data_IF_327127123897
#
_entry.id   IF_327127123897
#
_cell.length_a   1.000
_cell.length_b   1.000
_cell.length_c   1.000
_cell.angle_alpha   90.00
_cell.angle_beta   90.00
_cell.angle_gamma   90.00
#
_symmetry.space_group_name_H-M   'P 1'
#
loop_
_entity.id
_entity.type
_entity.pdbx_description
1 polymer ?
#
# COMPACT_ATOMS: atom_id res chain seq x y z
N UNK A 1 -31.01 -47.49 43.44
CA UNK A 1 -30.21 -46.65 43.86
C UNK A 1 -28.99 -46.24 42.69
N UNK A 2 -28.95 -44.80 42.68
CA UNK A 2 -28.12 -44.13 41.38
C UNK A 2 -27.42 -44.84 40.06
N UNK A 3 -27.96 -43.59 39.11
CA UNK A 3 -27.40 -43.94 37.70
C UNK A 3 -26.41 -43.75 37.76
N UNK A 4 -25.67 -44.29 36.38
CA UNK A 4 -24.28 -44.13 35.98
C UNK A 4 -24.08 -43.73 34.87
N UNK A 5 -24.21 -42.60 34.19
CA UNK A 5 -23.61 -42.10 33.27
C UNK A 5 -23.46 -40.53 33.64
N UNK A 6 -21.95 -40.14 33.88
CA UNK A 6 -21.42 -39.65 32.94
C UNK A 6 -19.96 -39.60 32.84
N UNK A 7 -19.21 -40.89 32.03
CA UNK A 7 -17.73 -40.77 31.66
C UNK A 7 -17.58 -40.49 29.99
N UNK A 8 -18.53 -40.14 28.99
CA UNK A 8 -18.12 -39.22 28.21
C UNK A 8 -18.16 -38.20 28.23
N UNK A 9 -18.50 -37.18 29.04
CA UNK A 9 -18.14 -35.49 29.36
C UNK A 9 -17.02 -35.07 29.59
N UNK A 10 -16.28 -36.00 29.87
CA UNK A 10 -14.77 -35.60 30.90
C UNK A 10 -13.64 -35.15 29.39
N UNK A 11 -13.93 -35.88 28.52
CA UNK A 11 -12.77 -36.25 27.71
C UNK A 11 -13.23 -35.08 26.55
N UNK A 12 -13.95 -34.15 26.12
CA UNK A 12 -14.09 -33.33 25.31
C UNK A 12 -13.69 -31.86 25.52
N UNK A 13 -13.20 -31.56 26.92
CA UNK A 13 -12.46 -30.68 27.72
C UNK A 13 -11.04 -29.83 27.06
N UNK A 14 -10.18 -30.98 26.73
CA UNK A 14 -9.06 -30.64 26.59
C UNK A 14 -8.51 -30.47 25.25
N UNK A 15 -9.47 -30.16 24.07
CA UNK A 15 -8.62 -29.48 22.80
C UNK A 15 -9.11 -27.62 22.52
N UNK A 16 -9.37 -27.35 23.83
CA UNK A 16 -9.56 -25.66 23.47
C UNK A 16 -8.52 -24.95 24.30
N UNK A 17 -7.49 -25.05 24.34
CA UNK A 17 -6.23 -24.27 24.33
C UNK A 17 -6.16 -23.11 23.36
N UNK A 18 -6.54 -22.36 23.84
CA UNK A 18 -6.11 -21.05 22.93
C UNK A 18 -5.05 -20.75 22.55
N UNK A 19 -5.03 -21.24 20.60
CA UNK A 19 -3.70 -21.19 19.81
C UNK A 19 -3.49 -19.92 20.06
N UNK A 20 -2.29 -19.68 20.15
CA UNK A 20 -1.82 -18.01 21.00
C UNK A 20 -1.95 -17.38 19.64
N UNK A 21 -2.31 -16.09 19.97
CA UNK A 21 -2.40 -15.45 18.82
C UNK A 21 -1.80 -15.30 17.65
N UNK A 22 -1.75 -15.37 16.19
CA UNK A 22 -0.70 -15.77 15.43
C UNK A 22 0.12 -14.47 15.22
N UNK A 23 1.43 -14.57 15.57
CA UNK A 23 2.13 -13.54 15.65
C UNK A 23 2.04 -12.78 14.23
N UNK A 24 1.52 -11.91 13.81
CA UNK A 24 1.14 -10.73 12.74
C UNK A 24 2.71 -10.50 12.82
N UNK A 25 3.44 -10.83 11.99
CA UNK A 25 4.83 -10.18 11.34
C UNK A 25 4.28 -9.19 10.53
N UNK A 26 4.13 -8.19 11.11
CA UNK A 26 4.03 -6.92 9.92
C UNK A 26 5.51 -7.36 9.40
N UNK A 27 5.50 -8.22 8.15
CA UNK A 27 7.16 -8.03 7.14
C UNK A 27 7.05 -6.44 6.63
N UNK A 28 7.87 -5.68 7.09
CA UNK A 28 7.89 -4.02 6.66
C UNK A 28 8.25 -4.31 5.23
N UNK A 29 7.39 -3.49 4.49
CA UNK A 29 7.33 -3.48 2.50
C UNK A 29 8.31 -2.71 2.49
N UNK A 30 9.51 -2.98 1.67
CA UNK A 30 10.76 -1.93 1.57
C UNK A 30 10.37 -2.02 0.15
N UNK A 31 9.99 -0.75 0.57
CA UNK A 31 10.27 0.17 -0.78
C UNK A 31 11.29 0.76 -1.38
N UNK A 32 11.69 0.40 -2.60
CA UNK A 32 12.97 1.62 -2.99
C UNK A 32 12.69 2.64 -2.60
N UNK A 33 13.97 3.44 -2.18
CA UNK A 33 13.52 4.71 -2.04
C UNK A 33 13.45 5.60 -3.42
N UNK A 34 14.25 5.03 -4.39
CA UNK A 34 13.68 5.90 -5.63
C UNK A 34 12.62 6.00 -5.95
N UNK A 35 11.87 5.24 -5.55
CA UNK A 35 10.14 5.12 -5.66
C UNK A 35 9.54 5.83 -5.07
N UNK A 36 10.33 6.75 -4.14
CA UNK A 36 9.04 7.64 -3.15
C UNK A 36 9.95 8.92 -4.12
N UNK A 37 10.60 9.29 -4.13
CA UNK A 37 10.76 10.73 -4.92
C UNK A 37 10.35 10.21 -6.40
N UNK A 38 9.78 11.75 -7.28
CA UNK A 38 9.55 12.00 -8.27
C UNK A 38 10.55 12.63 -8.87
N UNK A 39 10.48 12.88 -10.62
CA UNK A 39 11.24 14.15 -11.24
C UNK A 39 10.70 15.56 -10.56
N UNK A 40 11.27 16.47 -10.59
CA UNK A 40 10.67 17.71 -9.80
C UNK A 40 10.36 18.13 -11.20
N UNK A 41 9.07 18.88 -11.00
CA UNK A 41 8.29 19.54 -11.28
C UNK A 41 8.76 21.12 -12.19
N UNK A 42 8.76 21.14 -13.70
CA UNK A 42 9.48 22.63 -14.10
C UNK A 42 8.79 23.38 -12.96
N UNK A 43 9.35 24.48 -12.84
CA UNK A 43 9.44 25.93 -12.09
C UNK A 43 8.35 26.79 -12.90
N UNK A 44 7.53 27.26 -12.43
CA UNK A 44 6.81 28.32 -13.10
C UNK A 44 7.29 29.74 -13.47
N UNK A 45 7.16 30.11 -14.93
CA UNK A 45 7.97 31.50 -14.95
C UNK A 45 7.49 32.65 -14.58
N UNK A 46 7.79 33.76 -13.88
CA UNK A 46 7.71 34.62 -13.45
C UNK A 46 7.06 35.54 -14.32
N UNK A 47 7.03 35.70 -15.13
CA UNK A 47 6.25 36.47 -16.22
C UNK A 47 5.02 35.36 -16.82
N UNK A 48 3.85 36.40 -16.81
CA UNK A 48 2.45 35.68 -17.32
C UNK A 48 2.53 36.30 -18.79
N UNK A 49 3.88 37.02 -19.74
CA UNK A 49 3.84 37.00 -20.85
C UNK A 49 4.42 35.60 -21.27
N UNK A 50 4.13 35.08 -21.88
CA UNK A 50 4.39 33.11 -22.57
C UNK A 50 4.53 33.67 -23.76
N UNK A 51 4.88 33.13 -25.28
CA UNK A 51 4.79 32.65 -25.95
C UNK A 51 4.12 31.58 -26.63
N UNK A 52 3.20 30.87 -27.76
CA UNK A 52 2.74 29.86 -27.52
C UNK A 52 3.64 28.45 -27.37
N UNK A 53 4.53 29.03 -28.00
CA UNK A 53 6.02 28.14 -27.66
C UNK A 53 6.43 28.02 -26.81
N UNK A 54 6.52 28.57 -25.83
CA UNK A 54 7.06 28.38 -24.61
C UNK A 54 6.27 27.74 -23.43
N UNK A 55 4.44 28.06 -23.81
CA UNK A 55 3.42 26.97 -22.99
C UNK A 55 3.43 26.06 -23.51
N UNK A 56 3.63 25.66 -24.67
CA UNK A 56 3.84 24.21 -24.84
C UNK A 56 5.03 23.40 -24.77
N UNK A 57 6.34 23.83 -24.07
CA UNK A 57 7.63 23.48 -23.65
C UNK A 57 7.14 23.17 -22.21
N UNK A 58 6.86 23.95 -21.50
CA UNK A 58 6.35 23.86 -20.04
C UNK A 58 5.19 22.72 -19.93
N UNK A 59 4.23 22.71 -21.25
CA UNK A 59 3.26 21.28 -20.46
C UNK A 59 4.16 20.36 -20.68
N UNK A 60 4.86 20.21 -22.06
CA UNK A 60 5.43 19.09 -22.27
C UNK A 60 6.11 18.47 -20.84
N UNK A 61 6.85 19.45 -20.27
CA UNK A 61 7.87 19.14 -19.24
C UNK A 61 6.72 18.70 -17.97
N UNK A 62 5.79 19.64 -17.66
CA UNK A 62 5.19 18.75 -16.49
C UNK A 62 4.50 17.64 -16.60
N UNK A 63 3.96 17.56 -18.29
CA UNK A 63 3.25 16.24 -18.49
C UNK A 63 4.86 15.31 -18.10
N UNK A 64 5.72 15.01 -18.75
CA UNK A 64 7.02 14.51 -18.21
C UNK A 64 7.10 13.94 -17.08
N UNK A 65 7.37 15.60 -16.14
CA UNK A 65 7.29 15.05 -14.67
C UNK A 65 6.07 14.42 -13.93
N UNK A 66 5.15 14.52 -14.62
CA UNK A 66 3.64 13.56 -14.04
C UNK A 66 3.76 12.01 -14.26
N UNK A 67 4.46 12.30 -15.24
CA UNK A 67 4.26 10.51 -16.20
C UNK A 67 5.56 9.82 -15.58
N UNK A 68 6.26 10.42 -15.11
CA UNK A 68 7.39 9.98 -14.29
C UNK A 68 6.95 9.32 -12.71
N UNK A 69 5.96 10.55 -12.13
CA UNK A 69 5.63 10.37 -10.62
C UNK A 69 4.45 9.19 -10.62
N UNK A 70 3.85 8.70 -11.84
CA UNK A 70 2.33 8.04 -12.14
C UNK A 70 3.11 6.93 -12.68
N UNK A 71 4.13 6.64 -12.51
CA UNK A 71 4.63 5.26 -12.80
C UNK A 71 5.60 4.82 -11.67
N UNK A 72 6.21 5.50 -10.83
CA UNK A 72 6.61 4.98 -9.76
C UNK A 72 5.52 4.77 -8.52
N UNK A 73 4.48 5.41 -8.52
CA UNK A 73 3.15 4.99 -7.90
C UNK A 73 2.80 3.82 -8.33
N UNK A 74 2.75 3.46 -9.73
CA UNK A 74 2.48 2.29 -10.32
C UNK A 74 2.87 1.07 -9.57
N UNK A 75 4.84 1.10 -10.19
CA UNK A 75 5.57 0.42 -9.48
C UNK A 75 5.28 0.57 -7.71
N UNK A 76 5.11 1.23 -6.84
CA UNK A 76 4.63 1.21 -5.39
C UNK A 76 3.50 0.23 -5.39
N UNK A 77 2.39 0.52 -6.12
CA UNK A 77 1.52 -0.15 -5.55
C UNK A 77 1.35 -1.81 -6.41
N UNK A 78 2.12 -2.03 -7.29
CA UNK A 78 2.13 -3.17 -7.49
C UNK A 78 2.95 -4.05 -6.42
N UNK A 79 3.71 -3.53 -5.88
CA UNK A 79 4.73 -4.11 -4.61
C UNK A 79 3.82 -4.18 -3.42
N UNK A 80 2.83 -3.10 -3.48
CA UNK A 80 1.88 -3.08 -1.99
C UNK A 80 0.38 -3.58 -2.40
N UNK A 81 0.24 -4.43 -3.06
CA UNK A 81 -1.66 -4.76 -3.47
C UNK A 81 -2.68 -4.70 -2.52
N UNK A 82 -1.93 -4.46 -0.87
CA UNK A 82 -2.96 -4.43 0.07
C UNK A 82 -3.46 -2.97 0.17
N UNK A 83 -3.61 -1.96 -0.69
CA UNK A 83 -3.86 -0.99 0.01
C UNK A 83 -5.10 -0.83 -1.25
N UNK A 84 -5.86 -1.65 -1.95
CA UNK A 84 -7.08 -1.78 -2.95
C UNK A 84 -8.58 -2.03 -2.10
N UNK A 85 -8.61 -2.10 -0.70
CA UNK A 85 -9.83 -2.93 -0.23
C UNK A 85 -10.37 -1.46 0.74
N UNK A 86 -10.46 -0.23 0.42
CA UNK A 86 -11.99 0.63 0.38
C UNK A 86 -13.12 0.02 -0.19
N UNK A 87 -13.95 -1.16 0.12
CA UNK A 87 -14.83 -1.15 -0.41
C UNK A 87 -15.86 -0.62 1.02
#
# INVERSE_FOLDING_TARGET
>A
MLPALPLCCAMLSTACAPAAPPEIRLLPLRLPDALLVCAEAPALPASDQLTQGQVAELLLAYDAAHGDCASHLAAVRRLNPAAGGEQ
#
